data_IF_662347955933
#
_entry.id   IF_662347955933
#
_cell.length_a   1.000
_cell.length_b   1.000
_cell.length_c   1.000
_cell.angle_alpha   90.00
_cell.angle_beta   90.00
_cell.angle_gamma   90.00
#
_symmetry.space_group_name_H-M   'P 1'
#
loop_
_entity.id
_entity.type
_entity.pdbx_description
1 polymer ?
#
# COMPACT_ATOMS: atom_id res chain seq x y z
N UNK A 1 -47.48 -71.03 -14.36
CA UNK A 1 -47.13 -70.13 -13.49
C UNK A 1 -46.59 -68.61 -14.72
N UNK A 2 -46.71 -67.84 -14.37
CA UNK A 2 -46.68 -66.68 -14.84
C UNK A 2 -46.71 -65.20 -13.62
N UNK A 3 -45.96 -65.03 -13.18
CA UNK A 3 -44.74 -63.88 -12.04
C UNK A 3 -45.63 -62.62 -12.68
N UNK A 4 -46.04 -62.06 -12.26
CA UNK A 4 -46.47 -60.47 -12.34
C UNK A 4 -45.66 -59.80 -11.43
N UNK A 5 -44.84 -59.15 -12.17
CA UNK A 5 -43.99 -58.01 -11.83
C UNK A 5 -44.30 -56.25 -11.79
N UNK A 6 -44.72 -55.88 -10.33
CA UNK A 6 -44.94 -54.69 -10.74
C UNK A 6 -44.00 -53.65 -10.91
N UNK A 7 -43.88 -52.59 -11.48
CA UNK A 7 -42.98 -52.05 -11.98
C UNK A 7 -42.30 -51.05 -10.66
N UNK A 8 -41.06 -50.52 -11.67
CA UNK A 8 -40.29 -49.34 -10.82
C UNK A 8 -40.79 -48.06 -10.43
N UNK A 9 -41.03 -47.95 -9.28
CA UNK A 9 -41.14 -46.99 -9.02
C UNK A 9 -40.34 -45.20 -9.26
N UNK A 10 -40.53 -44.29 -10.32
CA UNK A 10 -40.09 -43.31 -10.65
C UNK A 10 -39.31 -42.32 -9.59
N UNK A 11 -39.26 -42.47 -8.90
CA UNK A 11 -38.74 -40.96 -8.08
C UNK A 11 -37.67 -40.47 -8.65
N UNK A 12 -37.83 -39.31 -8.96
CA UNK A 12 -37.16 -37.90 -9.92
C UNK A 12 -36.37 -37.33 -8.56
N UNK A 13 -34.81 -37.89 -8.60
CA UNK A 13 -33.60 -36.97 -7.78
C UNK A 13 -33.93 -35.41 -8.16
N UNK A 14 -32.95 -34.75 -7.46
CA UNK A 14 -33.07 -33.51 -7.50
C UNK A 14 -32.73 -32.27 -8.19
N UNK A 15 -33.90 -31.41 -7.94
CA UNK A 15 -33.90 -30.18 -8.51
C UNK A 15 -32.49 -29.37 -7.97
N UNK A 16 -31.37 -28.83 -8.92
CA UNK A 16 -29.82 -27.73 -9.02
C UNK A 16 -30.24 -26.90 -7.95
N UNK A 17 -29.63 -26.70 -6.70
CA UNK A 17 -29.81 -25.27 -6.21
C UNK A 17 -29.05 -24.38 -6.80
N UNK A 18 -29.66 -23.27 -7.17
CA UNK A 18 -29.04 -22.13 -7.69
C UNK A 18 -27.75 -21.20 -6.91
N UNK A 19 -27.32 -21.04 -7.55
CA UNK A 19 -25.76 -20.73 -7.29
C UNK A 19 -25.87 -19.53 -6.59
N UNK A 20 -25.01 -19.25 -6.23
CA UNK A 20 -24.82 -18.21 -4.50
C UNK A 20 -24.02 -16.73 -5.77
N UNK A 21 -25.21 -16.05 -5.39
CA UNK A 21 -24.62 -14.53 -6.32
C UNK A 21 -23.67 -13.83 -6.46
N UNK A 22 -23.02 -13.39 -7.05
CA UNK A 22 -21.88 -12.52 -7.06
C UNK A 22 -22.02 -11.36 -6.11
N UNK A 23 -21.77 -11.19 -4.62
CA UNK A 23 -22.10 -10.01 -3.87
C UNK A 23 -21.13 -8.50 -4.40
N UNK A 24 -22.25 -7.40 -4.65
CA UNK A 24 -21.17 -6.45 -5.56
C UNK A 24 -20.04 -5.73 -4.72
N UNK A 25 -18.99 -5.92 -5.25
CA UNK A 25 -18.15 -4.90 -5.13
C UNK A 25 -17.82 -3.59 -4.51
N UNK A 26 -16.79 -3.46 -3.28
CA UNK A 26 -17.20 -2.35 -2.42
C UNK A 26 -16.91 -1.15 -3.64
N UNK A 27 -17.56 -0.35 -3.68
CA UNK A 27 -17.35 1.02 -4.81
C UNK A 27 -16.17 1.26 -3.45
N UNK A 28 -15.62 1.52 -4.30
CA UNK A 28 -13.78 2.74 -3.65
C UNK A 28 -14.18 3.65 -4.72
N UNK A 29 -15.21 4.36 -4.28
CA UNK A 29 -15.46 6.32 -4.37
C UNK A 29 -13.88 6.56 -3.82
N UNK A 30 -13.19 7.60 -4.35
CA UNK A 30 -11.82 8.02 -3.78
C UNK A 30 -12.40 9.13 -2.83
N UNK A 31 -12.32 8.59 -1.70
CA UNK A 31 -12.46 9.91 -1.17
C UNK A 31 -11.61 11.19 -1.30
N UNK A 32 -12.37 12.56 -1.16
CA UNK A 32 -11.37 13.45 -2.04
C UNK A 32 -10.23 14.44 -1.27
N UNK A 33 -10.64 13.91 0.02
CA UNK A 33 -9.26 14.25 0.87
C UNK A 33 -8.66 13.09 1.31
N UNK A 34 -7.56 13.03 0.20
CA UNK A 34 -6.46 11.66 0.89
C UNK A 34 -6.31 11.61 1.96
N UNK A 35 -6.34 11.07 3.03
CA UNK A 35 -5.15 10.77 4.42
C UNK A 35 -4.10 11.44 3.92
N UNK A 36 -3.46 11.87 4.98
CA UNK A 36 -1.94 12.51 4.53
C UNK A 36 -0.95 11.41 4.04
N UNK A 37 -1.00 9.89 4.45
CA UNK A 37 -0.31 8.96 3.68
C UNK A 37 -0.81 8.77 2.55
N UNK A 38 -1.85 9.09 2.01
CA UNK A 38 -2.36 8.47 0.77
C UNK A 38 -1.79 9.93 -0.15
N UNK A 39 -1.49 11.16 0.14
CA UNK A 39 -1.03 12.25 -0.38
C UNK A 39 0.56 12.14 -0.86
N UNK A 40 0.91 11.27 0.61
CA UNK A 40 2.51 11.43 -0.21
C UNK A 40 2.99 10.54 -0.89
N UNK A 41 2.08 9.18 -1.61
CA UNK A 41 1.95 8.15 -2.38
C UNK A 41 1.62 8.88 -3.90
N UNK A 42 0.48 9.73 -3.59
CA UNK A 42 0.09 9.72 -4.57
C UNK A 42 0.59 11.08 -5.26
N UNK A 43 1.17 12.28 -4.62
CA UNK A 43 2.10 12.73 -5.15
C UNK A 43 3.54 11.94 -6.23
N UNK A 44 4.14 11.27 -5.26
CA UNK A 44 5.48 10.54 -5.74
C UNK A 44 4.82 9.76 -7.05
N UNK A 45 3.91 9.40 -7.08
CA UNK A 45 3.14 8.85 -8.43
C UNK A 45 2.22 9.49 -9.64
N UNK A 46 2.30 11.01 -9.36
CA UNK A 46 1.86 12.37 -9.96
C UNK A 46 1.91 12.40 -11.51
N UNK A 47 3.67 11.91 -11.38
CA UNK A 47 4.22 12.36 -12.87
C UNK A 47 4.83 10.90 -13.08
N UNK A 48 4.96 10.01 -14.09
CA UNK A 48 5.87 9.12 -14.71
C UNK A 48 7.47 9.36 -14.11
N UNK A 49 8.09 10.34 -14.23
CA UNK A 49 9.32 10.54 -14.35
C UNK A 49 9.50 10.73 -12.65
N UNK A 50 8.58 11.03 -11.67
CA UNK A 50 9.06 11.04 -10.52
C UNK A 50 9.57 9.72 -10.10
N UNK A 51 10.10 9.78 -8.85
CA UNK A 51 11.22 8.46 -8.06
C UNK A 51 11.32 8.49 -6.83
N UNK A 52 10.14 8.05 -6.08
CA UNK A 52 10.24 7.49 -4.66
C UNK A 52 11.13 6.60 -3.89
N UNK A 53 11.91 6.57 -3.46
CA UNK A 53 12.55 6.05 -2.85
C UNK A 53 11.89 5.70 -1.55
N UNK A 54 12.16 4.47 -0.98
CA UNK A 54 11.65 4.13 0.41
C UNK A 54 12.72 3.25 0.82
N UNK A 55 14.04 3.82 2.42
CA UNK A 55 14.91 3.57 3.20
C UNK A 55 14.57 2.54 4.23
N UNK A 56 14.51 1.44 4.56
CA UNK A 56 13.22 0.63 5.73
C UNK A 56 15.10 0.82 6.54
N UNK A 57 14.84 1.01 7.50
CA UNK A 57 16.13 0.67 7.95
C UNK A 57 17.64 1.83 7.72
N UNK A 58 16.68 2.94 7.35
CA UNK A 58 17.54 4.17 6.73
C UNK A 58 18.53 4.94 7.83
N UNK A 59 18.67 4.40 8.61
CA UNK A 59 19.73 4.72 9.99
C UNK A 59 19.74 6.59 9.88
N UNK A 60 20.95 6.80 9.91
CA UNK A 60 21.17 8.94 10.12
C UNK A 60 21.03 9.11 7.94
N UNK A 61 20.24 8.10 7.82
CA UNK A 61 20.42 8.82 5.91
C UNK A 61 21.23 8.81 5.55
N UNK A 62 22.58 8.80 5.19
CA UNK A 62 23.62 9.11 4.53
C UNK A 62 23.63 8.89 2.73
N UNK A 63 22.72 7.90 2.53
CA UNK A 63 22.52 8.12 1.12
C UNK A 63 21.36 9.09 0.68
N UNK A 64 21.07 9.65 1.47
CA UNK A 64 19.95 10.23 1.02
C UNK A 64 20.17 11.67 0.49
N UNK A 65 21.37 12.82 0.75
CA UNK A 65 21.53 14.33 0.19
C UNK A 65 22.19 13.86 -0.60
N UNK A 66 23.11 13.07 -0.74
CA UNK A 66 24.17 12.99 -1.80
C UNK A 66 22.80 12.58 -3.39
N UNK A 67 21.90 11.64 -2.91
CA UNK A 67 20.90 11.52 -3.90
C UNK A 67 20.03 12.54 -4.40
N UNK A 68 19.29 12.97 -3.32
CA UNK A 68 18.56 14.57 -3.56
C UNK A 68 19.34 15.34 -4.65
N UNK A 69 20.71 15.57 -4.01
CA UNK A 69 21.46 16.66 -5.16
C UNK A 69 21.48 16.17 -6.71
N UNK A 70 21.93 15.05 -6.91
CA UNK A 70 22.00 14.03 -8.07
C UNK A 70 21.06 14.06 -8.68
N UNK A 71 19.28 13.85 -8.07
CA UNK A 71 18.33 14.02 -8.57
C UNK A 71 17.17 15.05 -8.23
N UNK A 72 17.07 15.84 -8.94
CA UNK A 72 16.16 17.10 -8.23
C UNK A 72 14.22 16.48 -8.01
N UNK A 73 14.22 15.59 -9.20
CA UNK A 73 12.92 15.00 -8.82
C UNK A 73 12.92 13.48 -7.90
N UNK A 74 14.06 13.18 -7.45
CA UNK A 74 13.67 12.14 -6.30
C UNK A 74 13.25 12.97 -4.93
N UNK A 75 12.51 11.90 -4.33
CA UNK A 75 11.46 12.00 -3.04
C UNK A 75 12.00 10.64 -2.46
N UNK A 76 12.12 11.06 -1.23
CA UNK A 76 13.06 10.20 0.05
C UNK A 76 11.86 9.49 1.35
N UNK A 77 11.52 8.63 1.40
CA UNK A 77 11.01 8.50 2.84
C UNK A 77 12.13 7.28 3.26
N UNK A 78 11.77 7.85 4.47
CA UNK A 78 13.18 7.07 5.53
C UNK A 78 12.38 6.72 7.08
N UNK A 79 12.37 5.17 6.83
CA UNK A 79 11.82 4.56 7.84
C UNK A 79 13.09 4.26 9.26
N UNK A 80 12.84 4.26 10.14
CA UNK A 80 13.97 3.64 10.95
C UNK A 80 13.38 3.13 12.24
N UNK A 81 13.48 1.96 12.87
CA UNK A 81 13.25 2.10 14.77
C UNK A 81 13.47 2.38 15.46
N UNK A 82 15.23 2.83 15.73
CA UNK A 82 15.96 3.85 16.64
C UNK A 82 15.74 5.41 16.14
N UNK A 83 14.91 5.92 17.73
CA UNK A 83 14.53 7.01 17.77
C UNK A 83 16.14 7.91 17.01
N UNK A 84 16.83 7.61 18.19
CA UNK A 84 18.46 8.22 17.87
C UNK A 84 18.66 8.89 16.80
N UNK A 85 18.54 7.84 15.70
CA UNK A 85 18.71 7.83 14.27
C UNK A 85 18.06 8.62 13.43
N UNK A 86 16.70 8.80 13.64
CA UNK A 86 15.85 9.72 13.29
C UNK A 86 16.34 11.18 13.60
N UNK A 87 16.71 11.31 14.74
CA UNK A 87 16.70 12.89 15.43
C UNK A 87 18.20 13.08 14.81
N UNK A 88 19.07 12.00 15.10
CA UNK A 88 20.06 12.98 14.24
C UNK A 88 20.03 13.21 12.47
N UNK A 89 19.29 12.26 11.48
CA UNK A 89 18.92 12.73 10.38
C UNK A 89 18.95 14.24 10.27
N UNK A 90 17.67 14.56 11.22
CA UNK A 90 16.92 15.61 11.30
C UNK A 90 17.62 16.71 12.06
N UNK A 91 18.42 16.26 12.74
CA UNK A 91 19.51 17.66 12.83
C UNK A 91 20.12 18.10 11.93
N UNK A 92 20.54 17.44 10.26
CA UNK A 92 21.33 17.82 9.42
C UNK A 92 20.26 19.14 8.90
N UNK A 93 21.41 20.01 8.55
CA UNK A 93 20.91 21.26 8.24
C UNK A 93 20.07 21.50 7.16
N UNK A 94 20.43 20.50 5.92
CA UNK A 94 19.89 19.84 4.54
C UNK A 94 18.44 19.32 4.39
N UNK A 95 18.10 18.73 6.15
CA UNK A 95 16.86 17.98 6.37
C UNK A 95 15.31 19.21 6.36
N UNK A 96 15.73 19.90 6.89
CA UNK A 96 14.56 21.08 6.97
C UNK A 96 14.13 21.47 5.62
N UNK A 97 15.46 21.74 5.12
CA UNK A 97 15.28 22.51 3.69
C UNK A 97 14.41 21.65 2.77
N UNK A 98 14.74 19.94 2.89
CA UNK A 98 14.28 18.92 1.60
C UNK A 98 13.27 18.37 2.36
N UNK A 99 12.76 18.23 3.29
CA UNK A 99 11.39 18.15 4.06
C UNK A 99 10.04 19.52 3.75
N UNK A 100 10.61 20.51 3.70
CA UNK A 100 10.31 22.32 3.16
C UNK A 100 9.23 21.54 1.91
N UNK A 101 9.93 20.97 0.96
CA UNK A 101 10.35 20.65 -0.13
C UNK A 101 9.30 19.49 -0.88
N UNK A 102 8.90 19.31 0.36
CA UNK A 102 8.10 17.77 0.44
C UNK A 102 9.23 16.38 -0.46
N UNK A 103 10.68 16.64 -0.50
CA UNK A 103 11.49 16.11 -1.03
C UNK A 103 11.57 14.50 -0.13
N UNK A 104 12.08 15.13 1.38
CA UNK A 104 12.55 14.11 2.00
C UNK A 104 11.75 13.81 3.40
N UNK A 105 11.02 12.83 3.76
CA UNK A 105 10.65 12.38 5.11
C UNK A 105 11.06 11.18 5.60
N UNK A 106 11.49 11.48 7.02
CA UNK A 106 12.03 10.98 8.01
C UNK A 106 10.91 10.63 9.37
N UNK A 107 11.15 9.60 9.52
CA UNK A 107 10.35 8.66 10.48
C UNK A 107 10.67 7.72 11.26
N UNK A 108 10.02 7.38 12.74
CA UNK A 108 10.26 6.52 13.90
C UNK A 108 9.14 5.30 13.68
N UNK A 109 9.15 4.27 13.08
CA UNK A 109 8.41 2.91 12.79
C UNK A 109 8.34 2.38 13.53
N UNK A 110 8.02 2.01 14.48
CA UNK A 110 7.82 0.57 15.23
C UNK A 110 6.77 0.05 15.65
N UNK A 111 7.22 -1.64 15.44
CA UNK A 111 5.84 -2.49 15.70
C UNK A 111 5.09 -2.47 17.06
N UNK A 112 4.34 -0.94 17.23
CA UNK A 112 3.24 -1.04 18.18
C UNK A 112 1.91 -1.46 18.12
#
# INVERSE_FOLDING_TARGET
>A
RNRYQPEPNHNPSPSPNPSPHPNPTPNHTPNPNPEPSDAWVAAATSNPDDTLLVDIGCGVGNTFFPLLEINPRLRVVGLDFARSAIEELKANELYTMHEEQGRLHAQVRGLG
#
